data_IF_927516090487
#
_entry.id   IF_927516090487
#
_cell.length_a   1.000
_cell.length_b   1.000
_cell.length_c   1.000
_cell.angle_alpha   90.00
_cell.angle_beta   90.00
_cell.angle_gamma   90.00
#
_symmetry.space_group_name_H-M   'P 1'
#
loop_
_entity.id
_entity.type
_entity.pdbx_description
1 polymer ?
#
# COMPACT_ATOMS: atom_id res chain seq x y z
N UNK A 1 32.81 -89.29 -86.38
CA UNK A 1 33.93 -88.90 -87.27
C UNK A 1 34.26 -89.73 -88.44
N UNK A 2 34.13 -88.79 -89.62
CA UNK A 2 34.25 -89.18 -90.93
C UNK A 2 35.41 -88.09 -91.66
N UNK A 3 36.15 -89.46 -92.02
CA UNK A 3 37.74 -88.84 -92.55
C UNK A 3 37.86 -87.92 -93.42
N UNK A 4 38.96 -86.74 -92.74
CA UNK A 4 39.27 -86.05 -93.80
C UNK A 4 39.87 -86.80 -95.20
N UNK A 5 40.19 -87.50 -95.44
CA UNK A 5 40.31 -88.19 -97.29
C UNK A 5 38.90 -88.08 -97.91
N UNK A 6 37.58 -88.94 -97.02
CA UNK A 6 36.47 -88.68 -97.62
C UNK A 6 35.74 -87.33 -98.35
N UNK A 7 36.53 -86.46 -97.11
CA UNK A 7 35.96 -84.92 -97.70
C UNK A 7 36.54 -84.34 -98.67
N UNK A 8 37.86 -85.45 -99.47
CA UNK A 8 38.53 -84.50 -100.24
C UNK A 8 38.38 -85.29 -101.47
N UNK A 9 37.73 -86.37 -101.26
CA UNK A 9 37.36 -87.14 -102.49
C UNK A 9 36.35 -87.12 -103.09
N UNK A 10 35.18 -86.34 -102.49
CA UNK A 10 33.75 -85.79 -102.78
C UNK A 10 34.26 -84.51 -103.32
N UNK A 11 35.21 -84.05 -103.54
CA UNK A 11 35.46 -82.55 -103.83
C UNK A 11 36.09 -83.21 -105.44
N UNK A 12 36.50 -83.77 -106.05
CA UNK A 12 37.39 -84.13 -107.45
C UNK A 12 36.79 -85.11 -108.20
N UNK A 13 35.59 -86.03 -108.13
CA UNK A 13 34.63 -86.18 -108.94
C UNK A 13 33.27 -85.73 -109.41
N UNK A 14 33.25 -85.12 -109.85
CA UNK A 14 31.99 -84.52 -111.27
C UNK A 14 30.43 -85.00 -110.78
N UNK A 15 30.29 -83.71 -109.61
CA UNK A 15 28.84 -83.36 -109.33
C UNK A 15 28.46 -82.15 -109.60
N UNK A 16 27.49 -81.46 -110.57
CA UNK A 16 27.49 -80.15 -111.01
C UNK A 16 27.86 -79.24 -110.16
N UNK A 17 28.94 -78.05 -110.59
CA UNK A 17 29.14 -77.21 -109.62
C UNK A 17 27.83 -76.11 -109.50
N UNK A 18 26.31 -76.21 -109.87
CA UNK A 18 25.65 -75.37 -109.47
C UNK A 18 24.86 -75.72 -108.60
N UNK A 19 24.65 -77.48 -108.24
CA UNK A 19 24.18 -78.22 -107.40
C UNK A 19 24.86 -77.75 -105.91
N UNK A 20 26.01 -77.75 -105.93
CA UNK A 20 26.96 -77.89 -104.43
C UNK A 20 26.53 -76.16 -104.52
N UNK A 21 26.80 -75.29 -105.74
CA UNK A 21 26.31 -73.95 -105.27
C UNK A 21 25.42 -73.51 -104.65
N UNK A 22 24.08 -74.26 -104.74
CA UNK A 22 22.83 -73.96 -104.67
C UNK A 22 22.62 -74.92 -103.26
N UNK A 23 22.92 -75.72 -102.77
CA UNK A 23 22.97 -75.99 -101.00
C UNK A 23 23.82 -75.06 -100.61
N UNK A 24 25.21 -75.05 -101.00
CA UNK A 24 25.45 -73.40 -100.36
C UNK A 24 25.01 -72.37 -100.31
N UNK A 25 24.14 -71.83 -101.18
CA UNK A 25 23.39 -70.69 -101.16
C UNK A 25 21.77 -70.59 -99.97
N UNK A 26 22.00 -72.28 -99.96
CA UNK A 26 20.51 -72.62 -99.42
C UNK A 26 20.93 -72.75 -97.62
N UNK A 27 22.17 -73.05 -97.56
CA UNK A 27 22.75 -72.93 -96.33
C UNK A 27 23.26 -71.69 -95.40
N UNK A 28 23.44 -70.54 -96.18
CA UNK A 28 23.70 -69.61 -96.02
C UNK A 28 22.71 -68.54 -96.06
N UNK A 29 21.55 -68.86 -97.10
CA UNK A 29 20.17 -68.14 -97.05
C UNK A 29 18.97 -68.56 -95.06
N UNK A 30 19.60 -69.71 -94.94
CA UNK A 30 19.36 -70.50 -93.13
C UNK A 30 20.01 -69.92 -92.64
N UNK A 31 21.77 -69.69 -92.80
CA UNK A 31 22.26 -68.66 -91.79
C UNK A 31 22.22 -67.78 -91.41
N UNK A 32 21.10 -66.82 -92.51
CA UNK A 32 21.49 -65.15 -92.58
C UNK A 32 19.86 -65.12 -91.58
N UNK A 33 18.99 -66.16 -92.03
CA UNK A 33 17.97 -66.12 -91.53
C UNK A 33 17.89 -66.17 -89.82
N UNK A 34 18.38 -67.52 -89.47
CA UNK A 34 19.07 -67.75 -88.30
C UNK A 34 19.76 -66.25 -87.55
N UNK A 35 20.66 -65.89 -88.50
CA UNK A 35 21.46 -64.61 -87.43
C UNK A 35 20.45 -63.62 -87.80
N UNK A 36 19.52 -63.36 -88.52
CA UNK A 36 18.59 -62.39 -88.75
C UNK A 36 17.15 -62.37 -87.23
N UNK A 37 16.96 -63.76 -87.01
CA UNK A 37 16.09 -63.92 -86.16
C UNK A 37 16.56 -63.80 -84.73
N UNK A 38 17.78 -63.83 -84.96
CA UNK A 38 18.36 -64.01 -83.45
C UNK A 38 18.82 -62.15 -83.34
N UNK A 39 19.32 -61.74 -84.02
CA UNK A 39 19.55 -60.11 -83.76
C UNK A 39 17.74 -59.31 -83.18
N UNK A 40 16.66 -60.16 -84.29
CA UNK A 40 15.54 -59.51 -83.88
C UNK A 40 15.52 -60.02 -82.28
N UNK A 41 15.12 -61.19 -81.83
CA UNK A 41 15.13 -61.55 -80.27
C UNK A 41 16.28 -60.45 -79.33
N UNK A 42 17.47 -60.56 -79.70
CA UNK A 42 18.12 -59.82 -79.23
C UNK A 42 18.16 -58.27 -78.70
N UNK A 43 17.64 -57.46 -79.96
CA UNK A 43 17.04 -56.02 -80.10
C UNK A 43 15.48 -55.92 -78.84
N UNK A 44 14.47 -57.00 -78.87
CA UNK A 44 13.69 -57.12 -78.20
C UNK A 44 14.23 -57.48 -76.81
N UNK A 45 14.86 -57.92 -76.55
CA UNK A 45 15.45 -58.55 -75.30
C UNK A 45 15.84 -57.17 -74.48
N UNK A 46 16.59 -56.33 -75.39
CA UNK A 46 17.66 -54.86 -75.03
C UNK A 46 16.30 -54.42 -74.92
N UNK A 47 15.24 -54.33 -76.06
CA UNK A 47 14.27 -53.15 -75.05
C UNK A 47 13.23 -53.35 -74.06
N UNK A 48 12.89 -54.89 -73.79
CA UNK A 48 12.60 -55.18 -72.82
C UNK A 48 13.50 -54.95 -71.31
N UNK A 49 14.63 -55.39 -71.19
CA UNK A 49 15.70 -54.53 -70.30
C UNK A 49 15.38 -53.35 -70.41
N UNK A 50 15.54 -52.15 -70.88
CA UNK A 50 15.71 -50.96 -71.13
C UNK A 50 14.44 -50.09 -70.28
N UNK A 51 13.83 -50.92 -70.85
CA UNK A 51 11.79 -50.08 -69.93
C UNK A 51 12.04 -51.06 -68.69
N UNK A 52 12.32 -52.51 -68.06
CA UNK A 52 12.60 -52.81 -66.32
C UNK A 52 13.14 -51.78 -65.89
N UNK A 53 14.36 -50.94 -66.62
CA UNK A 53 15.45 -50.15 -65.74
C UNK A 53 14.55 -48.99 -65.83
N UNK A 54 14.01 -48.28 -66.84
CA UNK A 54 13.32 -47.28 -66.37
C UNK A 54 12.03 -47.45 -65.73
N UNK A 55 11.56 -48.25 -65.49
CA UNK A 55 10.25 -48.50 -64.59
C UNK A 55 11.02 -48.91 -62.77
N UNK A 56 12.09 -49.08 -62.84
CA UNK A 56 12.86 -49.21 -61.62
C UNK A 56 13.54 -47.90 -61.08
N UNK A 57 14.19 -46.81 -62.38
CA UNK A 57 14.27 -45.87 -61.81
C UNK A 57 13.47 -45.33 -60.86
N UNK A 58 11.92 -45.25 -62.03
CA UNK A 58 11.02 -44.11 -61.63
C UNK A 58 10.68 -44.41 -60.24
N UNK A 59 10.25 -45.67 -59.79
CA UNK A 59 9.87 -46.33 -58.89
C UNK A 59 11.12 -45.80 -57.39
N UNK A 60 12.54 -45.86 -57.90
CA UNK A 60 13.18 -45.80 -56.62
C UNK A 60 12.98 -44.03 -56.21
N UNK A 61 12.68 -43.22 -57.57
CA UNK A 61 12.87 -41.92 -57.16
C UNK A 61 11.25 -41.58 -57.13
N UNK A 62 10.11 -41.92 -56.91
CA UNK A 62 8.99 -41.76 -56.49
C UNK A 62 8.86 -42.27 -54.54
N UNK A 63 10.09 -43.23 -54.58
CA UNK A 63 10.27 -43.43 -53.00
C UNK A 63 10.83 -42.77 -52.33
N UNK A 64 12.07 -42.29 -53.11
CA UNK A 64 13.06 -41.25 -52.70
C UNK A 64 12.25 -39.78 -52.29
N UNK A 65 11.10 -39.59 -53.00
CA UNK A 65 10.66 -37.91 -53.01
C UNK A 65 9.27 -38.51 -51.69
N UNK A 66 8.92 -40.23 -51.69
CA UNK A 66 7.84 -40.14 -50.42
C UNK A 66 8.90 -40.01 -49.43
N UNK A 67 9.76 -40.56 -49.10
CA UNK A 67 11.01 -40.46 -47.85
C UNK A 67 11.04 -39.37 -47.62
N UNK A 68 11.52 -38.34 -48.49
CA UNK A 68 11.57 -36.99 -48.33
C UNK A 68 10.51 -36.00 -47.96
N UNK A 69 9.36 -36.53 -48.37
CA UNK A 69 7.72 -35.70 -47.77
C UNK A 69 7.64 -36.55 -46.19
N UNK A 70 7.98 -37.71 -46.17
CA UNK A 70 7.47 -37.77 -44.33
C UNK A 70 8.58 -37.50 -43.50
N UNK A 71 10.24 -37.64 -43.88
CA UNK A 71 11.29 -36.89 -43.10
C UNK A 71 11.32 -35.34 -42.98
N UNK A 72 10.69 -34.70 -44.38
CA UNK A 72 10.57 -33.27 -43.63
C UNK A 72 9.68 -32.67 -42.16
N UNK A 73 8.53 -33.42 -42.25
CA UNK A 73 8.17 -32.45 -40.44
C UNK A 73 8.62 -33.44 -39.38
N UNK A 74 9.69 -34.64 -39.41
CA UNK A 74 10.09 -34.84 -38.81
C UNK A 74 11.54 -34.12 -38.05
N UNK A 75 12.17 -34.01 -39.17
CA UNK A 75 13.41 -32.57 -39.48
C UNK A 75 12.99 -31.41 -38.62
N UNK A 76 12.29 -30.81 -38.84
CA UNK A 76 11.17 -29.76 -38.70
C UNK A 76 11.39 -29.72 -36.93
N UNK A 77 10.97 -31.05 -36.14
CA UNK A 77 10.97 -30.95 -34.64
C UNK A 77 12.16 -31.10 -34.01
N UNK A 78 13.17 -31.55 -35.36
CA UNK A 78 14.46 -31.68 -34.41
C UNK A 78 15.11 -30.23 -34.60
N UNK A 79 14.87 -29.36 -35.46
CA UNK A 79 15.15 -27.80 -35.41
C UNK A 79 15.35 -27.08 -34.63
N UNK A 80 16.87 -27.38 -33.65
CA UNK A 80 17.17 -26.60 -32.17
C UNK A 80 16.75 -25.27 -32.52
N UNK A 81 16.95 -24.62 -33.29
CA UNK A 81 16.83 -23.41 -33.41
C UNK A 81 14.88 -22.53 -33.57
N UNK A 82 14.49 -23.41 -34.04
CA UNK A 82 12.93 -23.22 -34.03
C UNK A 82 12.00 -23.48 -32.13
N UNK A 83 12.79 -24.33 -31.56
CA UNK A 83 12.78 -24.64 -30.19
C UNK A 83 13.82 -23.45 -29.06
N UNK A 84 14.61 -23.35 -29.79
CA UNK A 84 15.43 -21.86 -28.67
C UNK A 84 14.57 -20.69 -29.02
N UNK A 85 13.90 -20.25 -30.01
CA UNK A 85 13.38 -19.44 -30.30
C UNK A 85 11.99 -19.16 -29.67
N UNK A 86 11.53 -20.88 -29.44
CA UNK A 86 10.14 -20.93 -28.52
C UNK A 86 10.30 -20.44 -27.20
N UNK A 87 11.37 -20.95 -26.64
CA UNK A 87 12.10 -20.77 -25.24
C UNK A 87 11.82 -19.31 -25.07
N UNK A 88 13.20 -18.49 -25.84
CA UNK A 88 13.62 -17.01 -26.07
C UNK A 88 11.91 -16.44 -25.66
N UNK A 89 11.11 -16.62 -26.68
CA UNK A 89 9.75 -16.16 -26.59
C UNK A 89 9.31 -16.64 -25.37
N UNK A 90 9.39 -17.34 -24.72
CA UNK A 90 8.42 -17.71 -22.78
C UNK A 90 9.30 -16.73 -22.02
N UNK A 91 10.48 -16.88 -22.12
CA UNK A 91 11.25 -16.10 -21.15
C UNK A 91 10.67 -14.52 -21.55
N UNK A 92 11.41 -14.03 -22.71
CA UNK A 92 11.06 -12.83 -22.97
C UNK A 92 9.16 -12.61 -22.65
N UNK A 93 8.51 -12.96 -22.81
CA UNK A 93 7.13 -13.37 -22.11
C UNK A 93 6.75 -13.17 -20.85
N UNK A 94 7.89 -14.33 -19.97
CA UNK A 94 7.66 -14.20 -18.38
C UNK A 94 8.24 -13.02 -17.60
N UNK A 95 9.37 -12.25 -18.80
CA UNK A 95 9.94 -11.58 -18.21
C UNK A 95 9.35 -10.17 -18.25
N UNK A 96 8.35 -9.85 -19.01
CA UNK A 96 7.37 -9.08 -19.48
C UNK A 96 6.53 -9.19 -18.70
N UNK A 97 5.71 -10.12 -18.25
CA UNK A 97 4.61 -10.01 -17.37
C UNK A 97 4.93 -10.24 -16.00
N UNK A 98 6.46 -10.08 -16.04
CA UNK A 98 6.93 -10.46 -14.23
C UNK A 98 7.19 -8.17 -14.17
N UNK A 99 7.90 -7.51 -15.43
CA UNK A 99 7.89 -6.23 -15.59
C UNK A 99 6.73 -5.62 -15.27
N UNK A 100 5.52 -6.02 -15.86
CA UNK A 100 4.16 -5.68 -16.03
C UNK A 100 3.54 -6.01 -14.24
N UNK A 101 4.09 -6.98 -13.62
CA UNK A 101 3.54 -6.88 -12.82
C UNK A 101 4.43 -5.78 -10.92
N UNK A 102 5.73 -5.93 -11.73
CA UNK A 102 6.26 -5.03 -10.67
C UNK A 102 5.75 -3.61 -10.59
N UNK A 103 5.62 -3.14 -12.52
CA UNK A 103 4.85 -1.97 -12.47
C UNK A 103 3.72 -1.46 -11.64
N UNK A 104 2.80 -2.33 -11.66
CA UNK A 104 1.25 -2.71 -11.23
C UNK A 104 1.52 -2.45 -9.70
N UNK A 105 2.47 -3.48 -8.93
CA UNK A 105 2.88 -3.17 -7.58
C UNK A 105 3.29 -1.80 -7.13
N UNK A 106 4.02 -1.80 -7.77
CA UNK A 106 4.69 -0.07 -7.50
C UNK A 106 3.76 1.38 -7.78
N UNK A 107 3.04 0.71 -8.59
CA UNK A 107 1.57 2.19 -8.99
C UNK A 107 0.70 2.04 -7.85
N UNK A 108 0.32 1.02 -7.42
CA UNK A 108 -0.82 0.75 -5.96
C UNK A 108 0.05 1.41 -4.81
N UNK A 109 1.27 0.72 -4.07
CA UNK A 109 2.19 1.37 -3.76
C UNK A 109 2.45 2.87 -3.66
N UNK A 110 2.52 3.40 -4.58
CA UNK A 110 2.81 5.01 -5.26
C UNK A 110 1.21 5.93 -5.04
N UNK A 111 -0.21 5.27 -5.17
CA UNK A 111 -1.17 5.56 -4.91
C UNK A 111 -1.26 5.85 -3.67
N UNK A 112 -1.64 4.49 -2.85
CA UNK A 112 -1.84 4.61 -1.83
C UNK A 112 -0.91 5.65 -0.86
N UNK A 113 0.40 5.12 -0.31
CA UNK A 113 1.35 6.11 0.11
C UNK A 113 1.40 7.06 -0.49
N UNK A 114 1.14 7.48 -1.27
CA UNK A 114 1.06 8.88 -1.96
C UNK A 114 -0.46 9.28 -1.62
N UNK A 115 -1.22 9.01 -1.17
CA UNK A 115 -2.07 9.47 -0.61
C UNK A 115 -2.37 10.06 0.49
N UNK A 116 -2.19 8.42 1.30
CA UNK A 116 -1.95 8.95 2.99
C UNK A 116 -1.07 9.95 3.28
N UNK A 117 0.17 10.04 2.44
CA UNK A 117 0.96 10.81 2.80
C UNK A 117 1.01 12.63 2.81
N UNK A 118 -0.29 12.47 1.49
CA UNK A 118 -0.68 13.85 1.45
C UNK A 118 -1.91 14.27 2.82
N UNK A 119 -2.49 13.29 2.93
CA UNK A 119 -3.41 13.51 3.99
C UNK A 119 -3.06 14.03 5.31
N UNK A 120 -1.91 13.02 5.51
CA UNK A 120 -1.02 13.19 6.85
C UNK A 120 -0.50 14.74 6.84
N UNK A 121 -0.28 15.24 5.51
CA UNK A 121 0.57 16.75 5.35
C UNK A 121 -0.72 17.50 5.90
N UNK A 122 -1.87 17.72 5.29
CA UNK A 122 -3.25 18.81 5.24
C UNK A 122 -3.05 18.39 6.32
N UNK A 123 -3.49 17.59 6.99
CA UNK A 123 -3.99 17.32 8.64
C UNK A 123 -3.11 17.88 9.49
N UNK A 124 -1.72 17.64 9.26
CA UNK A 124 -0.97 18.35 10.23
C UNK A 124 -0.81 20.01 10.39
N UNK A 125 -1.30 20.46 8.91
CA UNK A 125 -0.89 21.88 8.36
C UNK A 125 -2.20 22.28 9.02
N UNK A 126 -3.53 21.90 8.76
CA UNK A 126 -4.82 22.15 9.67
C UNK A 126 -4.16 22.15 10.87
N UNK A 127 -4.04 21.17 11.44
CA UNK A 127 -3.78 21.00 12.87
C UNK A 127 -2.56 22.50 13.83
N UNK A 128 -1.38 22.92 12.50
CA UNK A 128 -1.04 23.96 13.32
C UNK A 128 -1.12 24.96 12.90
N UNK A 129 -2.26 25.62 11.84
CA UNK A 129 -2.71 26.63 12.28
C UNK A 129 -4.07 27.06 13.05
N UNK A 130 -4.66 25.74 13.11
CA UNK A 130 -5.65 25.85 14.88
C UNK A 130 -4.92 25.73 15.79
N UNK A 131 -3.82 25.21 16.01
CA UNK A 131 -2.47 25.53 17.44
C UNK A 131 -2.45 27.15 17.13
N UNK A 132 -2.08 27.51 16.28
CA UNK A 132 -1.16 28.91 16.13
C UNK A 132 -2.62 30.17 16.73
N UNK A 133 -3.99 29.63 15.84
CA UNK A 133 -5.03 30.76 16.56
C UNK A 133 -5.48 30.74 17.78
N UNK A 134 -5.51 29.22 18.13
CA UNK A 134 -5.75 28.82 19.55
C UNK A 134 -5.20 29.97 20.72
N UNK A 135 -3.11 29.70 20.40
CA UNK A 135 -2.41 30.35 20.87
C UNK A 135 -2.25 32.30 21.08
N UNK A 136 -2.91 32.70 19.71
CA UNK A 136 -3.21 33.70 19.32
C UNK A 136 -4.03 34.48 20.26
N UNK A 137 -4.75 33.42 20.75
CA UNK A 137 -6.21 33.80 21.27
C UNK A 137 -7.55 34.67 20.60
N UNK A 138 -6.91 34.36 19.32
CA UNK A 138 -8.44 34.32 17.67
C UNK A 138 -9.00 33.39 17.54
N UNK A 139 -10.43 33.71 17.35
CA UNK A 139 -11.38 32.94 17.23
C UNK A 139 -10.68 31.98 15.82
N UNK A 140 -11.58 30.87 16.33
CA UNK A 140 -10.52 29.63 15.62
C UNK A 140 -11.85 28.28 14.83
N UNK A 141 -12.80 28.73 14.76
CA UNK A 141 -14.24 28.44 14.34
C UNK A 141 -14.44 27.43 13.07
N UNK A 142 -13.03 28.07 12.24
CA UNK A 142 -13.04 27.92 11.24
C UNK A 142 -12.18 26.60 11.06
N UNK A 143 -10.57 27.25 11.59
CA UNK A 143 -9.99 26.09 11.70
C UNK A 143 -10.13 24.94 12.62
N UNK A 144 -10.77 24.92 13.64
CA UNK A 144 -11.36 23.68 14.30
C UNK A 144 -12.34 23.03 13.26
N UNK A 145 -12.79 23.53 12.32
CA UNK A 145 -14.13 22.70 11.70
C UNK A 145 -13.61 22.10 10.65
N UNK A 146 -11.82 23.23 9.70
CA UNK A 146 -10.93 22.77 8.69
C UNK A 146 -10.43 21.27 9.37
N UNK A 147 -9.69 21.31 10.40
CA UNK A 147 -9.12 20.09 11.11
C UNK A 147 -10.15 18.94 11.19
N UNK A 148 -11.55 19.11 11.53
CA UNK A 148 -12.38 18.32 12.32
C UNK A 148 -12.59 17.48 10.45
N UNK A 149 -12.93 18.47 9.33
CA UNK A 149 -13.24 17.62 8.48
C UNK A 149 -12.11 17.16 8.18
N UNK A 150 -10.61 17.37 7.99
CA UNK A 150 -9.38 16.41 7.29
C UNK A 150 -9.03 15.56 8.04
N UNK A 151 -9.45 15.72 9.26
CA UNK A 151 -8.71 14.51 10.16
C UNK A 151 -10.23 13.30 10.41
N UNK A 152 -11.46 13.38 9.59
CA UNK A 152 -12.23 12.36 9.90
C UNK A 152 -12.62 11.67 10.75
N UNK A 153 -12.10 11.92 12.09
CA UNK A 153 -11.78 10.89 13.51
C UNK A 153 -13.26 11.28 14.37
N UNK A 154 -14.01 9.97 14.55
CA UNK A 154 -14.78 10.41 15.72
C UNK A 154 -14.80 10.54 17.07
N UNK A 155 -13.36 10.39 17.82
CA UNK A 155 -12.81 10.82 18.47
C UNK A 155 -12.40 12.01 18.73
N UNK A 156 -11.84 12.46 17.60
CA UNK A 156 -11.59 14.42 17.92
C UNK A 156 -13.04 15.02 17.99
N UNK A 157 -13.96 14.18 16.96
CA UNK A 157 -15.34 15.15 16.74
C UNK A 157 -16.04 15.31 18.59
N UNK A 158 -15.63 14.17 19.16
CA UNK A 158 -15.88 14.20 20.34
C UNK A 158 -15.02 15.22 21.50
N UNK A 159 -13.75 15.05 21.51
CA UNK A 159 -12.85 15.81 22.13
C UNK A 159 -13.05 17.05 21.89
N UNK A 160 -13.80 17.55 20.64
CA UNK A 160 -13.79 19.04 20.17
C UNK A 160 -15.04 19.51 20.53
N UNK A 161 -16.12 19.09 21.09
CA UNK A 161 -17.43 19.75 21.42
C UNK A 161 -17.54 20.99 22.56
N UNK A 162 -16.36 20.76 23.56
CA UNK A 162 -16.41 21.59 24.78
C UNK A 162 -15.79 22.86 24.16
N UNK A 163 -14.79 22.95 22.70
CA UNK A 163 -14.02 23.95 22.47
C UNK A 163 -14.92 24.41 21.66
N UNK A 164 -16.43 24.44 20.84
CA UNK A 164 -17.49 24.82 20.22
C UNK A 164 -17.78 26.10 20.84
N UNK A 165 -18.45 25.76 22.31
CA UNK A 165 -18.70 26.93 23.64
C UNK A 165 -17.59 28.29 23.34
N UNK A 166 -16.73 28.56 22.87
CA UNK A 166 -15.28 29.18 22.90
C UNK A 166 -15.25 29.84 21.78
N UNK A 167 -14.95 29.02 20.41
CA UNK A 167 -14.45 29.11 19.39
C UNK A 167 -14.53 30.49 18.33
N UNK A 168 -16.16 31.04 18.90
CA UNK A 168 -15.84 32.36 18.83
C UNK A 168 -15.62 33.31 19.10
N UNK A 169 -14.94 32.96 20.32
CA UNK A 169 -14.51 34.26 20.90
C UNK A 169 -12.68 34.06 21.30
N UNK A 170 -12.52 32.78 21.15
CA UNK A 170 -10.90 32.60 20.92
C UNK A 170 -10.37 31.97 22.72
N UNK A 171 -9.54 31.98 22.67
CA UNK A 171 -8.65 31.38 24.13
C UNK A 171 -7.92 32.12 24.82
N UNK A 172 -9.01 32.70 25.94
CA UNK A 172 -8.49 33.94 26.79
C UNK A 172 -7.00 33.60 27.17
N UNK A 173 -6.26 35.06 27.06
CA UNK A 173 -5.18 35.32 27.47
C UNK A 173 -4.95 34.57 28.80
N UNK A 174 -3.57 34.06 28.86
CA UNK A 174 -2.46 34.04 30.36
C UNK A 174 -2.86 34.88 31.18
N UNK A 175 -2.53 36.31 31.10
CA UNK A 175 -2.94 37.18 31.70
C UNK A 175 -4.07 37.93 32.12
N UNK A 176 -5.49 37.57 31.94
CA UNK A 176 -6.27 36.99 32.38
C UNK A 176 -7.06 36.18 32.79
N UNK A 177 -6.02 35.20 32.82
CA UNK A 177 -6.47 33.86 33.70
C UNK A 177 -5.75 34.62 35.19
N UNK A 178 -4.82 35.18 35.16
CA UNK A 178 -3.78 35.84 36.32
C UNK A 178 -4.68 36.61 37.19
N UNK A 179 -4.98 37.55 36.56
CA UNK A 179 -6.13 38.75 37.00
C UNK A 179 -7.19 38.06 37.48
N UNK A 180 -7.87 37.39 37.27
CA UNK A 180 -9.43 36.46 37.81
C UNK A 180 -9.29 35.65 39.11
N UNK A 181 -7.59 34.80 38.97
CA UNK A 181 -6.77 34.29 39.79
C UNK A 181 -6.67 35.34 41.00
N UNK A 182 -6.17 36.14 40.64
CA UNK A 182 -5.49 36.83 41.99
C UNK A 182 -7.54 37.58 42.58
N UNK A 183 -8.34 37.88 42.14
CA UNK A 183 -9.31 37.94 42.87
C UNK A 183 -9.62 37.07 43.45
N UNK A 184 -9.81 35.90 42.83
CA UNK A 184 -9.93 34.37 43.32
C UNK A 184 -9.47 34.13 45.04
N UNK A 185 -8.29 34.14 44.73
CA UNK A 185 -7.19 33.88 45.96
C UNK A 185 -7.30 35.53 46.92
N UNK A 186 -7.79 36.32 46.49
CA UNK A 186 -8.20 37.18 47.53
C UNK A 186 -9.41 37.08 48.33
N UNK A 187 -10.63 36.62 47.52
CA UNK A 187 -11.66 36.31 47.99
C UNK A 187 -11.58 34.71 48.86
N UNK A 188 -10.49 34.20 48.71
CA UNK A 188 -10.40 32.65 49.64
C UNK A 188 -9.59 33.37 50.87
N UNK A 189 -8.98 34.68 50.96
CA UNK A 189 -8.12 34.92 52.51
C UNK A 189 -9.68 35.84 52.97
N UNK A 190 -10.12 36.47 52.36
CA UNK A 190 -11.58 36.93 52.67
C UNK A 190 -12.43 36.54 53.49
N UNK A 191 -12.59 34.79 53.08
CA UNK A 191 -13.32 34.06 53.75
C UNK A 191 -12.84 33.63 55.22
N UNK A 192 -11.53 33.39 55.04
CA UNK A 192 -10.73 32.93 56.38
C UNK A 192 -10.82 34.06 57.61
N UNK A 193 -10.92 35.30 57.56
CA UNK A 193 -11.51 36.08 58.26
C UNK A 193 -12.62 36.45 59.17
N UNK A 194 -12.19 36.60 60.37
CA UNK A 194 -14.07 36.52 61.07
C UNK A 194 -14.48 38.07 60.54
N UNK A 195 -16.09 37.45 60.67
CA UNK A 195 -17.21 38.62 60.59
C UNK A 195 -16.61 39.99 61.00
N UNK A 196 -17.16 40.94 60.90
CA UNK A 196 -16.79 42.23 61.29
C UNK A 196 -17.95 42.70 62.53
N UNK A 197 -17.50 42.43 64.08
CA UNK A 197 -18.21 42.17 65.30
C UNK A 197 -19.37 43.87 65.30
N UNK A 198 -20.39 43.29 65.51
CA UNK A 198 -20.96 44.60 65.00
C UNK A 198 -21.33 44.95 66.59
N UNK A 199 -20.85 46.27 66.64
CA UNK A 199 -20.53 47.45 67.86
C UNK A 199 -22.67 46.26 68.82
N UNK A 200 -21.51 46.49 69.81
CA UNK A 200 -22.51 45.98 71.14
C UNK A 200 -23.48 47.10 71.64
N UNK A 201 -25.04 46.29 71.09
CA UNK A 201 -26.08 47.56 71.37
C UNK A 201 -26.57 47.26 72.82
N UNK A 202 -26.65 46.10 73.71
CA UNK A 202 -26.89 46.07 74.91
C UNK A 202 -26.23 44.99 75.64
N UNK A 203 -26.66 45.19 77.21
CA UNK A 203 -25.96 44.56 77.89
C UNK A 203 -26.38 43.15 77.57
N UNK A 204 -27.16 42.17 76.87
CA UNK A 204 -27.68 40.99 76.70
C UNK A 204 -26.24 40.42 75.26
N UNK A 205 -26.01 41.69 74.35
CA UNK A 205 -24.78 40.87 74.00
C UNK A 205 -23.43 40.79 74.86
N UNK A 206 -22.69 40.81 75.26
CA UNK A 206 -22.25 41.24 75.78
C UNK A 206 -21.85 39.17 76.60
N UNK A 207 -22.85 38.78 76.89
CA UNK A 207 -23.16 37.81 77.41
C UNK A 207 -23.09 36.75 76.09
N UNK A 208 -23.20 36.57 74.59
CA UNK A 208 -22.76 36.55 73.69
C UNK A 208 -21.23 36.53 73.17
N UNK A 209 -20.75 37.32 73.39
CA UNK A 209 -19.05 36.99 73.42
C UNK A 209 -18.60 35.87 73.66
N UNK A 210 -19.30 35.19 74.77
CA UNK A 210 -18.29 33.95 75.52
C UNK A 210 -18.57 32.99 74.80
N UNK A 211 -19.19 32.85 73.82
CA UNK A 211 -20.08 31.52 73.02
C UNK A 211 -20.13 31.50 71.92
N UNK A 212 -19.90 32.60 71.19
CA UNK A 212 -19.91 32.20 69.82
C UNK A 212 -18.58 31.86 69.00
N UNK A 213 -17.55 32.63 68.89
CA UNK A 213 -16.06 32.73 68.64
C UNK A 213 -15.09 32.21 69.79
N UNK A 214 -14.56 31.28 69.39
CA UNK A 214 -12.92 30.62 70.52
C UNK A 214 -12.16 31.51 69.43
N UNK A 215 -11.18 32.49 69.85
CA UNK A 215 -9.97 33.33 69.18
C UNK A 215 -8.96 32.47 68.54
N UNK A 216 -8.89 31.16 68.81
CA UNK A 216 -8.26 29.69 68.71
C UNK A 216 -9.02 29.12 67.01
N UNK A 217 -10.08 29.44 67.15
CA UNK A 217 -10.48 28.58 65.47
C UNK A 217 -10.32 29.91 64.61
N UNK A 218 -11.10 31.00 65.23
CA UNK A 218 -10.75 31.91 63.90
C UNK A 218 -9.25 31.99 63.63
N UNK A 219 -8.43 32.02 64.31
CA UNK A 219 -6.85 32.21 63.79
C UNK A 219 -6.51 30.92 63.39
N UNK A 220 -6.57 29.81 63.04
CA UNK A 220 -6.74 28.52 62.72
C UNK A 220 -7.29 28.76 61.31
N UNK A 221 -8.60 28.91 61.23
CA UNK A 221 -9.44 29.49 60.09
C UNK A 221 -8.77 30.92 58.99
N UNK A 222 -8.08 31.74 59.50
CA UNK A 222 -7.02 32.51 59.00
C UNK A 222 -6.05 31.99 58.31
N UNK A 223 -5.21 31.26 59.06
CA UNK A 223 -4.08 30.52 58.67
C UNK A 223 -4.53 29.39 57.83
N UNK A 224 -5.23 28.77 57.93
CA UNK A 224 -5.93 27.59 56.85
C UNK A 224 -5.96 28.59 55.64
N UNK A 225 -6.74 29.29 55.99
CA UNK A 225 -7.19 30.11 53.99
C UNK A 225 -5.97 30.95 53.28
N UNK A 226 -4.85 31.33 54.62
CA UNK A 226 -3.65 32.31 53.68
C UNK A 226 -3.03 31.08 53.20
N UNK A 227 -2.68 29.56 53.78
CA UNK A 227 -2.31 28.55 52.79
C UNK A 227 -2.82 28.40 52.12
N UNK A 228 -3.70 28.21 51.77
CA UNK A 228 -5.00 27.41 50.42
C UNK A 228 -4.82 28.94 49.77
N UNK A 229 -4.49 29.88 49.64
CA UNK A 229 -4.74 30.90 48.53
C UNK A 229 -3.27 31.11 48.35
N UNK A 230 -1.80 30.91 49.26
CA UNK A 230 -0.86 30.61 49.12
C UNK A 230 -0.43 29.86 48.13
N UNK A 231 -0.93 28.31 48.12
CA UNK A 231 -0.68 27.02 47.13
C UNK A 231 -1.66 27.39 46.35
N UNK A 232 -3.20 28.03 45.98
CA UNK A 232 -3.47 28.62 44.82
C UNK A 232 -2.35 29.51 44.22
N UNK A 233 -2.19 30.21 44.73
CA UNK A 233 -1.60 31.57 43.52
C UNK A 233 0.19 30.85 43.19
N UNK A 234 0.66 29.65 44.23
CA UNK A 234 1.73 28.30 43.34
C UNK A 234 1.19 27.91 42.07
N UNK A 235 0.05 27.39 41.97
CA UNK A 235 -0.85 26.58 41.28
C UNK A 235 -0.24 27.41 39.68
N UNK A 236 -1.07 28.59 39.96
CA UNK A 236 -1.08 29.44 38.70
C UNK A 236 -0.01 29.90 38.40
N UNK A 237 0.94 30.10 39.09
CA UNK A 237 2.66 30.68 38.94
C UNK A 237 3.43 29.18 37.80
N UNK A 238 2.67 28.18 37.79
CA UNK A 238 3.27 26.85 37.83
C UNK A 238 2.54 26.52 36.18
N UNK A 239 1.31 27.50 36.09
CA UNK A 239 0.69 26.83 34.90
C UNK A 239 -0.83 25.63 35.16
N UNK A 240 -0.60 24.83 36.47
CA UNK A 240 -1.20 23.95 36.94
C UNK A 240 -3.02 24.67 37.15
N UNK A 241 -3.62 24.63 35.97
CA UNK A 241 -4.62 25.13 36.04
C UNK A 241 -5.60 24.68 36.34
N UNK A 242 -5.85 22.91 36.06
CA UNK A 242 -6.70 21.91 36.50
C UNK A 242 -6.54 21.74 37.86
N UNK A 243 -5.81 21.90 38.65
CA UNK A 243 -4.84 21.63 39.91
C UNK A 243 -5.46 22.80 40.80
N UNK A 244 -5.33 24.03 40.51
CA UNK A 244 -5.75 25.48 40.97
C UNK A 244 -7.51 25.08 40.97
N UNK A 245 -8.34 25.22 40.22
CA UNK A 245 -9.48 24.76 39.72
C UNK A 245 -10.18 24.11 40.92
N UNK A 246 -9.21 22.46 40.92
CA UNK A 246 -9.84 21.11 42.24
C UNK A 246 -9.62 21.72 43.30
N UNK A 247 -8.51 22.77 43.73
CA UNK A 247 -8.35 23.12 44.79
C UNK A 247 -9.38 24.66 45.23
N UNK A 248 -9.68 25.41 43.96
CA UNK A 248 -11.11 26.17 44.32
C UNK A 248 -12.55 25.64 44.33
N UNK A 249 -12.71 24.02 43.94
CA UNK A 249 -13.74 23.59 43.93
C UNK A 249 -13.60 23.20 45.62
N UNK A 250 -12.72 22.94 46.22
CA UNK A 250 -12.53 22.56 47.99
C UNK A 250 -12.37 23.60 48.31
N UNK A 251 -12.21 24.82 48.54
CA UNK A 251 -12.48 26.02 48.34
C UNK A 251 -14.20 25.92 48.61
N UNK A 252 -15.09 26.01 47.70
CA UNK A 252 -16.46 26.41 47.85
C UNK A 252 -17.40 24.98 48.43
N UNK A 253 -16.75 23.94 49.47
CA UNK A 253 -16.95 23.30 49.98
C UNK A 253 -17.14 23.65 51.60
N UNK A 254 -16.12 24.36 52.04
CA UNK A 254 -16.27 24.77 53.56
C UNK A 254 -16.56 26.04 53.95
N UNK A 255 -16.92 27.12 52.56
CA UNK A 255 -17.60 28.63 52.49
C UNK A 255 -18.39 28.72 52.81
N UNK A 256 -19.50 27.59 52.59
CA UNK A 256 -20.55 26.92 52.81
C UNK A 256 -21.68 27.33 53.68
N UNK A 257 -21.10 27.68 54.58
CA UNK A 257 -21.78 28.00 55.97
C UNK A 257 -21.62 29.62 56.07
N UNK A 258 -22.69 30.46 55.88
CA UNK A 258 -23.20 31.32 56.41
C UNK A 258 -23.70 32.49 55.16
N UNK A 259 -24.81 33.16 55.78
CA UNK A 259 -25.14 34.35 54.58
C UNK A 259 -24.33 36.06 54.16
N UNK A 260 -23.07 35.45 54.17
CA UNK A 260 -22.14 36.34 54.39
C UNK A 260 -22.03 37.22 52.70
N UNK A 261 -21.66 38.43 52.81
CA UNK A 261 -21.72 39.02 51.22
C UNK A 261 -19.88 38.52 51.13
N UNK A 262 -18.85 37.84 51.78
CA UNK A 262 -17.82 37.43 51.38
C UNK A 262 -18.01 36.06 50.70
N UNK A 263 -19.22 35.52 50.86
CA UNK A 263 -19.31 34.27 50.34
C UNK A 263 -19.95 34.68 48.86
N UNK A 264 -21.02 35.67 48.52
CA UNK A 264 -20.90 36.38 47.48
C UNK A 264 -19.92 36.29 46.48
N UNK A 265 -18.94 37.39 47.16
CA UNK A 265 -17.59 37.75 46.28
C UNK A 265 -16.94 36.52 46.13
N UNK A 266 -16.70 35.71 46.77
CA UNK A 266 -16.39 34.32 46.39
C UNK A 266 -16.55 33.57 45.64
N UNK A 267 -18.16 33.38 45.20
CA UNK A 267 -19.10 32.67 44.18
C UNK A 267 -18.85 33.67 42.36
N UNK A 268 -18.66 34.76 43.07
CA UNK A 268 -18.32 35.83 41.85
C UNK A 268 -16.83 35.55 41.04
N UNK A 269 -16.02 35.32 41.79
CA UNK A 269 -14.98 35.42 41.20
C UNK A 269 -14.80 34.07 41.41
N UNK A 270 -14.54 32.95 41.93
CA UNK A 270 -15.31 31.79 41.24
C UNK A 270 -16.08 31.45 39.98
N UNK A 271 -16.93 31.43 39.52
CA UNK A 271 -17.55 32.08 38.05
C UNK A 271 -16.79 32.66 37.25
N UNK A 272 -15.71 33.76 37.70
CA UNK A 272 -14.86 34.46 36.68
C UNK A 272 -13.76 33.62 36.48
N UNK A 273 -12.99 33.28 37.06
CA UNK A 273 -11.54 32.25 37.29
C UNK A 273 -11.85 30.71 36.54
N UNK A 274 -13.42 30.23 36.86
CA UNK A 274 -13.74 28.91 35.80
C UNK A 274 -14.36 29.56 34.41
N UNK A 275 -15.02 30.40 34.15
CA UNK A 275 -14.85 30.78 32.60
C UNK A 275 -13.63 31.48 32.49
N UNK A 276 -13.16 31.37 33.14
CA UNK A 276 -11.00 32.05 32.13
C UNK A 276 -10.49 30.79 31.85
N UNK A 277 -10.20 29.72 33.04
CA UNK A 277 -9.62 28.89 32.99
C UNK A 277 -10.11 27.82 32.36
N UNK A 278 -10.94 27.07 32.16
CA UNK A 278 -12.13 25.72 31.46
C UNK A 278 -11.54 25.96 29.88
N UNK A 279 -11.22 27.38 29.21
CA UNK A 279 -11.64 27.01 27.67
C UNK A 279 -9.47 26.69 27.53
N UNK A 280 -8.92 27.56 28.31
CA UNK A 280 -7.36 27.22 28.07
C UNK A 280 -7.21 25.09 28.78
N UNK A 281 -7.55 25.10 29.59
CA UNK A 281 -7.68 23.62 30.09
C UNK A 281 -8.21 22.76 28.55
N UNK A 282 -9.18 23.18 28.76
CA UNK A 282 -9.96 22.04 27.10
C UNK A 282 -8.89 22.17 25.68
N UNK A 283 -8.64 23.59 25.49
CA UNK A 283 -7.47 23.78 24.61
C UNK A 283 -6.39 22.75 24.76
N UNK A 284 -5.04 22.76 26.03
CA UNK A 284 -4.71 22.17 25.97
C UNK A 284 -4.53 20.39 25.83
N UNK A 285 -5.66 19.89 26.31
CA UNK A 285 -6.11 18.84 26.82
C UNK A 285 -6.33 18.21 24.86
N UNK A 286 -7.11 19.16 24.52
CA UNK A 286 -7.68 18.42 23.11
C UNK A 286 -6.41 18.74 21.97
N UNK A 287 -5.60 19.90 22.45
CA UNK A 287 -4.17 20.28 21.32
C UNK A 287 -3.12 18.61 21.55
N UNK A 288 -3.22 18.58 22.80
CA UNK A 288 -1.94 17.29 23.24
C UNK A 288 -2.98 15.65 23.03
N UNK A 289 -4.58 15.84 23.08
CA UNK A 289 -4.50 14.28 22.18
C UNK A 289 -4.50 14.54 20.87
N UNK A 290 -4.92 15.55 20.16
CA UNK A 290 -4.22 15.50 18.75
C UNK A 290 -2.85 15.54 17.63
N UNK A 291 -1.89 16.16 19.06
CA UNK A 291 -0.87 15.70 18.45
C UNK A 291 -0.11 14.20 18.77
N UNK A 292 -0.79 13.61 19.81
CA UNK A 292 -0.32 12.67 20.37
C UNK A 292 -1.10 11.46 19.00
N UNK A 293 -2.62 11.58 18.36
CA UNK A 293 -3.67 10.86 17.68
C UNK A 293 -2.44 11.17 16.35
N UNK A 294 -1.75 12.39 15.86
CA UNK A 294 -1.09 12.58 14.70
C UNK A 294 -0.04 11.59 15.10
N UNK A 295 0.55 11.98 16.03
CA UNK A 295 1.96 11.14 15.68
C UNK A 295 1.98 9.65 15.71
N UNK A 296 0.82 8.86 16.48
CA UNK A 296 0.22 8.03 16.15
C UNK A 296 -0.08 7.50 15.06
N UNK A 297 -0.78 8.23 14.24
CA UNK A 297 -1.11 8.07 12.59
C UNK A 297 0.39 8.08 11.90
N UNK A 298 1.69 8.46 11.99
CA UNK A 298 2.44 8.47 11.44
C UNK A 298 3.15 7.27 11.69
N UNK A 299 3.46 7.09 12.76
CA UNK A 299 4.38 5.86 13.57
C UNK A 299 3.03 4.15 12.51
N UNK A 300 1.91 4.65 12.84
CA UNK A 300 1.23 3.19 11.95
C UNK A 300 1.84 3.35 10.75
N UNK A 301 1.46 4.23 10.07
CA UNK A 301 1.86 4.36 8.34
C UNK A 301 3.60 3.45 8.01
N UNK A 302 4.38 4.31 9.51
CA UNK A 302 5.72 3.89 9.28
C UNK A 302 5.83 2.26 9.78
N UNK A 303 5.37 2.06 10.67
CA UNK A 303 5.16 0.96 10.61
C UNK A 303 4.62 -0.61 10.02
N UNK A 304 3.43 0.46 9.16
CA UNK A 304 3.12 -0.32 8.12
C UNK A 304 3.72 -0.39 6.69
N UNK A 305 4.32 0.37 6.43
CA UNK A 305 5.15 0.20 5.33
C UNK A 305 6.73 -0.55 5.62
N UNK A 306 6.89 -0.89 6.91
CA UNK A 306 8.20 -1.17 6.83
C UNK A 306 7.99 -3.19 7.42
N UNK A 307 6.52 -3.55 7.58
CA UNK A 307 5.89 -4.81 7.40
C UNK A 307 5.28 -5.61 6.09
N UNK A 308 5.02 -3.95 5.41
CA UNK A 308 4.88 -4.85 3.95
C UNK A 308 5.86 -5.00 2.85
#
# INVERSE_FOLDING_TARGET
MTSWRDRIAAVLLFSETEEALTAERMRNAEALAKATEARLQHNQEEREVQEKILQLENRIKAQRERYARQAAPMLKEFDDIAISQHYYQEVGNSVSAQEAFVDQMAQRETQQFGYISKKLISVSLNFEALRQQMRSGKPFAQALKATLDDAESEDLNVMSEPLRAFADHGVPKPTLVRAAAFDLARSIEETGKAPVQQPVQGWLDLLKFRTAFSPSTVDQNEARARRTAAQFTRYIEQNQYARALALAEEVGTWTRNEHDVSVEYFNNSYKSFRQATLPLITAEIFLAYAAASLNASRMACVEHMLTE
#
